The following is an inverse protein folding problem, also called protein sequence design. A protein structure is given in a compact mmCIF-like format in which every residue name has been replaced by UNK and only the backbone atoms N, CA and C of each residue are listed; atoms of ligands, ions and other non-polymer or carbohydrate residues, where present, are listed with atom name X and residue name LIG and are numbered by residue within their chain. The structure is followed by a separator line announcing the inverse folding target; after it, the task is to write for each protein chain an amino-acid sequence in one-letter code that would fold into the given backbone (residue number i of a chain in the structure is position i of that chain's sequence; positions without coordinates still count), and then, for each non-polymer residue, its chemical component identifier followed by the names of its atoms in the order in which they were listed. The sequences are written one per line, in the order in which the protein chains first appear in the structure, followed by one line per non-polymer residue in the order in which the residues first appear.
data_IF_350606859350
#
_entry.id   IF_350606859350
#
_cell.length_a   1.000
_cell.length_b   1.000
_cell.length_c   1.000
_cell.angle_alpha   90.00
_cell.angle_beta   90.00
_cell.angle_gamma   90.00
#
_symmetry.space_group_name_H-M   'P 1'
#
loop_
_entity.id
_entity.type
_entity.pdbx_description
1 polymer ?
#
# COMPACT_ATOMS: atom_id res chain seq x y z
N UNK A 1 -11.75 0.54 20.76
CA UNK A 1 -10.76 0.03 20.01
C UNK A 1 -9.24 -0.65 20.73
N UNK A 2 -8.76 -1.48 21.08
CA UNK A 2 -7.93 -1.69 21.87
C UNK A 2 -6.51 -0.71 21.59
N UNK A 3 -5.68 -0.35 22.73
CA UNK A 3 -4.89 0.28 22.52
C UNK A 3 -3.32 -0.72 21.78
N UNK A 4 -2.83 0.14 20.39
CA UNK A 4 -1.92 -1.04 20.06
C UNK A 4 -0.79 -0.71 20.97
N UNK A 5 -0.03 -2.17 21.33
CA UNK A 5 0.92 -2.36 21.65
C UNK A 5 1.75 -1.44 21.68
N UNK A 6 3.05 -0.66 22.40
CA UNK A 6 3.68 -0.08 22.29
C UNK A 6 4.60 0.12 21.02
N UNK A 7 5.10 0.16 20.49
CA UNK A 7 5.95 0.66 19.37
C UNK A 7 7.02 -0.07 20.01
N UNK A 8 7.34 -1.65 19.58
CA UNK A 8 8.47 -2.50 19.68
C UNK A 8 9.58 -1.53 19.01
N UNK A 9 10.74 -1.31 19.99
CA UNK A 9 12.04 -0.74 19.54
C UNK A 9 12.21 -1.74 18.00
N UNK A 10 12.87 -1.15 16.99
CA UNK A 10 13.37 -1.80 15.51
C UNK A 10 14.76 -2.93 16.34
N UNK A 11 14.83 -4.38 16.00
CA UNK A 11 15.68 -4.91 16.46
C UNK A 11 17.14 -4.39 16.01
N UNK A 12 18.32 -4.25 16.77
CA UNK A 12 19.53 -3.43 16.70
C UNK A 12 20.35 -3.96 14.88
N UNK A 13 19.68 -5.34 14.75
CA UNK A 13 20.03 -5.79 13.27
C UNK A 13 18.72 -5.86 12.67
N UNK A 14 18.62 -5.27 11.12
CA UNK A 14 17.57 -5.64 10.44
C UNK A 14 17.71 -7.14 10.35
N UNK A 15 16.19 -8.42 9.79
CA UNK A 15 16.68 -9.34 9.50
C UNK A 15 16.83 -9.34 8.08
N UNK A 16 17.67 -10.50 8.11
CA UNK A 16 18.39 -11.02 6.20
C UNK A 16 16.91 -11.15 6.19
N UNK A 17 16.56 -10.96 4.37
CA UNK A 17 15.73 -11.16 4.12
C UNK A 17 16.51 -12.43 2.98
N UNK A 18 15.36 -13.37 2.56
CA UNK A 18 15.41 -13.98 0.78
C UNK A 18 15.58 -13.18 -0.02
N UNK A 19 16.32 -13.00 -0.56
CA UNK A 19 16.21 -12.63 -2.24
C UNK A 19 16.22 -13.53 -3.52
N UNK A 20 15.83 -12.88 -4.36
CA UNK A 20 15.57 -13.67 -5.84
C UNK A 20 15.84 -12.51 -6.62
N UNK A 21 16.62 -13.25 -8.29
CA UNK A 21 16.47 -12.29 -9.58
C UNK A 21 15.12 -11.24 -9.40
N UNK A 22 15.42 -9.97 -10.29
CA UNK A 22 14.28 -9.44 -10.81
C UNK A 22 13.96 -10.40 -11.64
N UNK A 23 12.14 -10.20 -12.25
CA UNK A 23 11.86 -10.87 -13.65
C UNK A 23 12.35 -10.89 -14.92
N UNK A 24 12.66 -11.29 -15.51
CA UNK A 24 13.83 -10.97 -16.91
C UNK A 24 13.27 -9.72 -17.94
N UNK A 25 11.78 -10.15 -18.07
CA UNK A 25 11.22 -9.54 -19.47
C UNK A 25 10.49 -8.56 -18.73
N UNK A 26 11.11 -7.49 -17.78
CA UNK A 26 10.00 -6.29 -17.19
C UNK A 26 10.48 -5.22 -18.71
N UNK A 27 9.15 -4.21 -18.61
CA UNK A 27 9.44 -2.94 -19.55
C UNK A 27 10.69 -2.39 -18.94
N UNK A 28 11.28 -1.62 -20.50
CA UNK A 28 12.53 -1.00 -19.77
C UNK A 28 12.81 0.12 -18.91
N UNK A 29 11.81 1.21 -18.68
CA UNK A 29 11.10 1.78 -17.69
C UNK A 29 11.54 1.24 -16.36
N UNK A 30 10.64 0.07 -16.41
CA UNK A 30 10.52 -0.49 -14.54
C UNK A 30 11.46 -1.48 -14.55
N UNK A 31 12.29 -2.21 -15.55
CA UNK A 31 13.44 -2.73 -15.40
C UNK A 31 14.85 -1.60 -14.64
N UNK A 32 14.70 -0.47 -15.46
CA UNK A 32 15.70 0.96 -14.50
C UNK A 32 15.56 0.98 -13.41
N UNK A 33 13.90 1.05 -13.08
CA UNK A 33 13.65 1.32 -11.60
C UNK A 33 14.39 0.86 -10.23
N UNK A 34 13.73 -0.83 -11.17
CA UNK A 34 14.53 -2.09 -10.14
C UNK A 34 15.98 -1.92 -9.62
N UNK A 35 16.48 -1.67 -10.85
CA UNK A 35 18.37 -1.53 -10.59
C UNK A 35 18.54 -0.25 -9.60
N UNK A 36 17.45 0.63 -9.65
CA UNK A 36 17.77 1.76 -9.10
C UNK A 36 17.34 2.03 -7.96
N UNK A 37 16.31 1.50 -7.53
CA UNK A 37 15.54 1.32 -6.34
C UNK A 37 16.00 -0.07 -5.09
N UNK A 38 15.88 -1.36 -6.22
CA UNK A 38 16.48 -2.66 -5.68
C UNK A 38 18.03 -3.22 -5.68
N UNK A 39 18.18 -2.73 -6.51
CA UNK A 39 19.62 -3.27 -7.05
C UNK A 39 19.54 -4.13 -7.96
N UNK A 40 20.67 -5.59 -8.06
CA UNK A 40 20.33 -6.67 -8.33
C UNK A 40 19.96 -7.79 -7.75
N UNK A 41 19.07 -7.51 -7.00
CA UNK A 41 18.86 -8.54 -5.84
C UNK A 41 17.21 -8.10 -5.13
N UNK A 42 16.49 -8.87 -5.30
CA UNK A 42 15.13 -8.03 -4.45
C UNK A 42 14.59 -9.20 -3.46
N UNK A 43 14.27 -8.06 -2.32
CA UNK A 43 14.22 -8.84 -1.27
C UNK A 43 12.52 -9.71 -1.43
N UNK A 44 12.66 -10.40 -0.83
CA UNK A 44 11.33 -11.80 -0.40
C UNK A 44 10.91 -10.64 0.45
N UNK A 45 9.67 -10.21 0.34
CA UNK A 45 8.81 -9.47 2.10
C UNK A 45 7.84 -10.25 2.06
N UNK A 46 7.92 -10.91 3.27
CA UNK A 46 6.24 -11.72 3.92
C UNK A 46 5.16 -10.81 4.10
N UNK A 47 6.06 -9.80 5.45
CA UNK A 47 5.08 -8.71 6.31
C UNK A 47 6.02 -7.95 6.67
N UNK A 48 5.47 -6.50 6.94
CA UNK A 48 5.98 -5.62 6.96
C UNK A 48 5.59 -4.88 8.32
N UNK A 49 5.73 -3.64 9.11
CA UNK A 49 5.46 -3.24 9.61
C UNK A 49 6.20 -1.51 9.47
N UNK A 50 5.21 -0.42 9.23
CA UNK A 50 5.66 1.00 8.76
C UNK A 50 4.86 1.63 10.07
N UNK A 51 5.88 2.32 11.24
CA UNK A 51 5.38 3.47 12.49
C UNK A 51 5.84 4.67 11.86
N UNK A 52 4.89 5.89 11.96
CA UNK A 52 5.35 6.97 11.59
C UNK A 52 4.74 7.97 12.56
N UNK A 53 5.05 9.04 12.73
CA UNK A 53 4.32 10.22 13.99
C UNK A 53 4.49 11.87 12.32
N UNK A 54 3.39 12.05 12.59
CA UNK A 54 3.32 13.40 11.40
C UNK A 54 1.68 14.19 12.01
N UNK A 55 0.95 14.50 11.12
CA UNK A 55 -0.02 15.58 11.17
C UNK A 55 -1.30 14.54 10.62
N UNK A 56 -2.75 14.62 11.17
CA UNK A 56 -4.08 14.40 10.71
C UNK A 56 -4.79 15.62 10.50
N UNK A 57 -5.18 15.29 8.92
CA UNK A 57 -6.51 16.68 9.32
C UNK A 57 -7.83 15.92 9.35
N UNK A 58 -8.58 16.78 10.69
CA UNK A 58 -9.86 15.54 10.82
C UNK A 58 -10.72 17.09 11.12
N UNK A 59 -11.79 16.74 10.34
CA UNK A 59 -13.03 18.54 10.40
C UNK A 59 -12.00 19.92 10.27
N UNK A 60 -11.64 19.64 8.98
CA UNK A 60 -10.58 21.03 8.88
C UNK A 60 -9.67 21.18 10.04
N UNK A 61 -9.33 20.80 11.33
CA UNK A 61 -8.66 20.74 12.31
C UNK A 61 -7.06 19.82 11.95
N UNK A 62 -6.02 20.27 12.24
CA UNK A 62 -4.66 19.81 12.01
C UNK A 62 -4.74 18.93 13.54
N UNK A 63 -4.23 17.63 13.60
CA UNK A 63 -3.90 17.32 14.91
C UNK A 63 -2.44 16.43 14.70
N UNK A 64 -1.66 16.59 15.60
CA UNK A 64 -0.52 15.84 15.78
C UNK A 64 -0.99 14.16 15.73
N UNK A 65 -0.54 13.23 14.70
CA UNK A 65 -1.02 11.54 14.42
C UNK A 65 0.49 10.68 14.79
N UNK A 66 -0.02 9.82 15.15
CA UNK A 66 1.08 8.16 15.03
C UNK A 66 0.17 7.51 14.82
N UNK A 67 1.13 6.65 13.78
CA UNK A 67 0.51 5.47 13.27
C UNK A 67 1.04 4.16 13.28
N UNK A 68 0.56 3.00 13.37
CA UNK A 68 1.24 1.90 13.04
C UNK A 68 0.39 0.95 11.55
N UNK A 69 0.99 0.96 10.52
CA UNK A 69 0.14 -0.08 9.50
C UNK A 69 1.08 -1.47 9.31
N UNK A 70 0.63 -2.67 9.67
CA UNK A 70 1.40 -3.85 9.40
C UNK A 70 0.53 -4.52 8.55
N UNK A 71 1.32 -5.04 7.27
CA UNK A 71 0.92 -5.64 5.87
C UNK A 71 1.03 -7.18 6.07
N UNK A 72 0.66 -7.67 5.42
CA UNK A 72 0.72 -9.10 4.80
C UNK A 72 1.32 -8.86 3.08
N UNK A 73 2.45 -9.49 2.84
CA UNK A 73 2.49 -8.67 1.40
C UNK A 73 1.56 -8.97 0.27
N UNK A 74 0.64 -8.18 -0.82
CA UNK A 74 -0.34 -8.72 -1.82
C UNK A 74 -1.07 -9.37 -0.64
N UNK A 75 -1.49 -9.27 -0.11
CA UNK A 75 -2.54 -10.22 0.75
C UNK A 75 -3.44 -9.19 1.89
N UNK A 76 -3.24 -8.34 2.47
CA UNK A 76 -4.06 -7.73 2.97
C UNK A 76 -3.19 -6.51 4.11
N UNK A 77 -3.79 -6.20 4.91
CA UNK A 77 -3.38 -4.34 6.12
C UNK A 77 -4.16 -4.52 6.85
N UNK A 78 -3.46 -3.62 8.06
CA UNK A 78 -4.18 -3.54 9.61
C UNK A 78 -3.43 -2.01 9.66
N UNK A 79 -3.83 -1.00 9.79
CA UNK A 79 -3.71 -0.11 9.84
C UNK A 79 -4.31 1.01 11.02
N UNK A 80 -4.05 1.35 12.36
CA UNK A 80 -3.95 1.81 13.32
C UNK A 80 -3.75 3.87 13.02
N UNK A 81 -4.27 4.28 13.23
CA UNK A 81 -3.94 6.06 13.20
C UNK A 81 -4.54 6.51 14.53
N UNK A 82 -4.02 7.48 15.50
CA UNK A 82 -4.29 7.82 16.55
C UNK A 82 -3.61 8.96 16.70
N UNK A 83 -5.18 10.12 16.25
CA UNK A 83 -4.66 11.57 16.73
C UNK A 83 -4.63 12.11 17.85
N UNK A 84 -3.39 13.05 18.57
CA UNK A 84 -3.28 13.30 19.40
C UNK A 84 -3.77 14.87 19.84
N UNK A 85 -3.65 15.12 21.42
CA UNK A 85 -3.79 16.72 22.19
C UNK A 85 -3.33 16.31 23.20
N UNK A 86 -1.83 17.51 23.33
CA UNK A 86 -1.23 17.16 24.56
C UNK A 86 -0.39 15.79 25.13
N UNK A 87 -0.53 14.81 23.62
CA UNK A 87 -0.06 13.74 23.92
C UNK A 87 -0.70 12.67 24.25
N UNK A 88 -2.37 12.98 24.26
CA UNK A 88 -3.52 11.63 24.42
C UNK A 88 -3.86 11.73 23.68
N UNK A 89 -4.54 10.46 23.21
CA UNK A 89 -5.30 10.00 21.95
C UNK A 89 -6.35 10.65 21.86
N UNK A 90 -6.73 11.52 21.02
CA UNK A 90 -8.62 12.20 21.38
C UNK A 90 -9.45 11.57 19.70
N UNK A 91 -8.70 11.12 19.10
CA UNK A 91 -9.21 10.34 17.26
C UNK A 91 -8.53 8.84 17.57
N UNK A 92 -9.22 7.90 17.35
CA UNK A 92 -8.86 6.61 16.61
C UNK A 92 -9.32 5.94 16.09
N UNK A 93 -8.52 5.79 14.25
CA UNK A 93 -9.13 4.56 13.89
C UNK A 93 -8.27 3.83 13.27
N UNK A 94 -9.41 2.50 13.20
CA UNK A 94 -8.55 1.22 12.92
C UNK A 94 -8.72 1.05 11.14
N UNK A 95 -8.22 0.74 10.58
CA UNK A 95 -8.32 0.26 9.03
C UNK A 95 -8.20 -1.49 8.57
N UNK A 96 -9.00 -1.89 8.40
CA UNK A 96 -8.32 -3.68 8.08
C UNK A 96 -8.65 -4.18 6.53
N UNK A 97 -7.95 -4.38 5.81
CA UNK A 97 -8.19 -5.69 4.57
C UNK A 97 -7.52 -6.67 4.82
N UNK A 98 -8.98 -7.95 5.20
CA UNK A 98 -8.30 -8.85 4.99
C UNK A 98 -9.10 -10.12 4.48
N UNK A 99 -8.92 -11.02 3.58
CA UNK A 99 -9.07 -12.35 3.04
C UNK A 99 -10.27 -11.04 1.83
N UNK A 100 -9.98 -10.25 1.47
CA UNK A 100 -10.36 -9.46 0.36
C UNK A 100 -11.56 -8.36 0.81
N UNK A 101 -12.16 -8.33 2.43
CA UNK A 101 -12.97 -7.66 2.93
C UNK A 101 -11.94 -6.04 3.78
N UNK A 102 -12.63 -5.08 3.87
CA UNK A 102 -12.51 -4.00 3.83
C UNK A 102 -13.31 -3.85 5.51
N UNK A 103 -12.69 -3.24 6.36
CA UNK A 103 -13.36 -2.64 7.85
C UNK A 103 -12.79 -1.30 8.03
N UNK A 104 -13.30 -0.23 8.76
CA UNK A 104 -13.28 0.90 8.58
C UNK A 104 -13.59 1.34 10.03
N UNK A 105 -13.22 1.17 11.23
CA UNK A 105 -13.57 1.92 12.56
C UNK A 105 -13.30 3.12 12.81
N UNK A 106 -13.86 3.94 13.15
CA UNK A 106 -14.68 5.24 13.31
C UNK A 106 -14.81 5.05 14.73
N UNK A 107 -14.58 6.90 15.01
CA UNK A 107 -14.74 6.62 16.71
C UNK A 107 -16.46 7.22 16.71
N UNK A 108 -17.28 7.26 15.94
CA UNK A 108 -18.52 7.37 15.34
C UNK A 108 -19.36 6.33 14.52
N UNK A 109 -18.49 5.14 14.16
CA UNK A 109 -19.03 3.75 13.64
C UNK A 109 -18.53 3.08 12.55
N UNK A 110 -18.92 2.19 12.17
CA UNK A 110 -18.16 1.02 11.16
C UNK A 110 -19.05 0.71 10.19
N UNK A 111 -17.51 0.96 9.39
CA UNK A 111 -18.32 0.35 8.02
C UNK A 111 -17.15 -0.72 6.98
N UNK A 112 -18.59 -1.69 7.02
CA UNK A 112 -17.59 -3.04 6.21
C UNK A 112 -19.10 -3.62 5.71
N UNK A 113 -18.64 -4.65 5.07
CA UNK A 113 -19.59 -5.43 3.78
C UNK A 113 -19.88 -4.11 2.38
N UNK A 114 -19.38 -3.26 2.38
CA UNK A 114 -19.59 -2.62 0.91
C UNK A 114 -18.47 -2.83 0.02
N UNK A 115 -18.95 -3.58 -1.29
CA UNK A 115 -18.27 -3.87 -2.10
C UNK A 115 -17.28 -3.27 -2.83
N UNK A 116 -17.65 -1.32 -2.83
CA UNK A 116 -16.86 -0.30 -3.46
C UNK A 116 -15.74 -0.13 -2.34
N UNK A 117 -15.97 -0.29 -1.31
CA UNK A 117 -14.74 -0.20 0.01
C UNK A 117 -13.80 -1.17 -0.35
N UNK A 118 -13.96 -2.45 -0.26
CA UNK A 118 -13.67 -3.26 -0.14
C UNK A 118 -12.01 -3.28 -1.21
N UNK A 119 -12.99 -2.87 -2.95
CA UNK A 119 -12.14 -2.34 -3.90
C UNK A 119 -11.16 -1.19 -3.64
N UNK A 120 -11.62 -0.61 -3.30
CA UNK A 120 -10.77 1.06 -2.34
C UNK A 120 -10.07 0.78 -1.96
N UNK A 121 -9.97 -0.65 -1.51
CA UNK A 121 -8.92 -1.04 0.28
C UNK A 121 -7.82 -1.66 -0.41
N UNK A 122 -8.32 -2.76 -1.45
CA UNK A 122 -7.42 -3.41 -2.34
C UNK A 122 -6.52 -2.23 -2.97
N UNK A 123 -7.05 -1.44 -3.81
CA UNK A 123 -6.21 -0.54 -3.96
C UNK A 123 -5.05 0.34 -3.05
N UNK A 124 -5.71 0.47 -2.32
CA UNK A 124 -4.91 1.43 -1.32
C UNK A 124 -4.01 0.19 -0.90
N UNK A 125 -4.21 -1.41 -0.77
CA UNK A 125 -2.49 -2.38 -1.01
C UNK A 125 -1.91 -2.24 -1.33
N UNK A 126 -2.12 -2.01 -2.81
CA UNK A 126 -0.94 -2.27 -3.95
C UNK A 126 -0.61 -0.55 -4.20
N UNK A 127 -1.45 0.45 -3.70
CA UNK A 127 -0.57 1.97 -3.86
C UNK A 127 0.04 2.18 -2.78
N UNK A 128 0.16 1.78 -1.34
CA UNK A 128 1.03 2.01 -0.55
C UNK A 128 1.77 0.71 -0.79
N UNK A 129 2.07 -0.17 -1.13
CA UNK A 129 3.32 -1.15 -1.79
C UNK A 129 4.60 0.09 -2.26
N UNK A 130 4.23 1.03 -2.53
CA UNK A 130 5.68 1.94 -2.93
C UNK A 130 6.38 2.13 -2.08
N UNK A 131 6.72 1.98 -0.95
CA UNK A 131 7.12 1.82 0.30
C UNK A 131 7.56 0.48 0.49
N UNK A 132 7.16 -0.79 -0.40
CA UNK A 132 7.50 -1.63 0.06
C UNK A 132 7.57 -2.35 -1.59
N UNK A 133 8.56 -1.76 -2.18
CA UNK A 133 8.06 -1.69 -3.95
C UNK A 133 8.68 -3.64 -4.71
N UNK A 134 9.49 -4.27 -3.28
CA UNK A 134 10.07 -5.79 -4.03
C UNK A 134 8.83 -6.00 -4.36
N UNK A 135 7.75 -6.36 -3.21
CA UNK A 135 6.06 -6.80 -3.90
C UNK A 135 5.87 -6.71 -5.08
N UNK A 136 5.92 -5.46 -5.69
CA UNK A 136 5.12 -6.02 -7.15
C UNK A 136 6.39 -6.38 -8.14
N UNK A 137 7.87 -7.13 -7.50
CA UNK A 137 8.30 -8.10 -8.72
C UNK A 137 8.59 -9.69 -8.17
N UNK A 138 8.23 -9.96 -6.45
CA UNK A 138 8.22 -10.98 -6.02
C UNK A 138 7.22 -11.98 -5.84
N UNK A 139 5.75 -11.40 -6.32
CA UNK A 139 4.31 -11.85 -6.39
C UNK A 139 4.41 -11.91 -7.66
N UNK A 140 3.71 -13.44 -7.71
CA UNK A 140 3.49 -13.89 -8.86
C UNK A 140 2.04 -13.87 -9.56
N UNK A 141 1.82 -12.68 -9.13
CA UNK A 141 0.20 -12.54 -9.66
C UNK A 141 0.32 -11.22 -10.55
N UNK A 142 1.20 -10.38 -9.99
CA UNK A 142 1.52 -9.16 -10.45
C UNK A 142 2.43 -8.88 -11.79
N UNK A 143 1.71 -8.08 -12.96
CA UNK A 143 2.26 -8.00 -14.02
C UNK A 143 3.03 -6.73 -14.27
N UNK A 144 3.64 -6.69 -15.52
CA UNK A 144 4.00 -4.83 -15.48
C UNK A 144 3.65 -5.01 -17.47
N UNK A 145 2.95 -4.36 -17.93
CA UNK A 145 3.02 -4.22 -19.46
C UNK A 145 3.77 -2.55 -19.91
N UNK A 146 4.59 -2.99 -21.09
CA UNK A 146 4.76 -1.49 -21.52
C UNK A 146 4.07 -0.30 -22.00
N UNK A 147 4.07 0.65 -22.04
CA UNK A 147 3.45 1.77 -22.75
C UNK A 147 4.10 3.00 -23.62
N UNK A 148 5.43 3.18 -22.64
CA UNK A 148 6.69 4.16 -23.98
C UNK A 148 7.95 3.74 -23.04
N UNK A 149 8.29 4.83 -23.46
CA UNK A 149 9.81 4.89 -22.58
C UNK A 149 10.08 5.08 -20.98
N UNK A 150 9.15 5.96 -20.85
CA UNK A 150 8.92 6.80 -19.49
C UNK A 150 7.65 6.13 -18.02
N UNK A 151 6.62 5.13 -19.22
CA UNK A 151 5.60 4.48 -18.68
C UNK A 151 5.61 3.56 -18.57
N UNK A 152 4.36 2.37 -17.69
CA UNK A 152 4.48 1.07 -17.46
C UNK A 152 2.69 1.14 -16.75
N UNK A 153 2.50 -0.13 -17.33
CA UNK A 153 1.24 -0.42 -16.46
C UNK A 153 1.51 -1.50 -15.66
N UNK A 154 1.24 -1.33 -14.36
CA UNK A 154 1.34 -2.26 -12.76
C UNK A 154 -0.23 -3.16 -12.91
N UNK A 155 0.15 -4.35 -13.23
CA UNK A 155 -1.36 -4.94 -12.85
C UNK A 155 -1.32 -6.05 -11.77
N UNK A 156 -2.29 -5.72 -10.86
CA UNK A 156 -2.29 -6.33 -9.81
C UNK A 156 -3.57 -7.16 -9.27
N UNK A 157 -3.59 -8.41 -8.64
CA UNK A 157 -5.03 -8.75 -8.19
C UNK A 157 -6.08 -8.24 -7.70
N UNK A 158 -7.05 -8.77 -7.69
CA UNK A 158 -8.30 -7.66 -7.09
C UNK A 158 -9.25 -8.82 -6.34
N UNK A 159 -9.38 -8.98 -5.50
CA UNK A 159 -10.75 -9.77 -5.19
C UNK A 159 -9.84 -11.47 -4.15
N UNK A 160 -10.52 -12.37 -4.39
CA UNK A 160 -10.00 -13.61 -4.16
C UNK A 160 -8.96 -14.17 -4.86
N UNK A 161 -8.35 -15.15 -4.02
CA UNK A 161 -7.01 -16.11 -4.48
C UNK A 161 -6.60 -16.47 -5.96
N UNK A 162 -8.38 -16.51 -6.52
CA UNK A 162 -8.57 -17.24 -7.99
C UNK A 162 -7.60 -16.27 -9.09
N UNK A 163 -7.38 -14.97 -8.77
CA UNK A 163 -6.90 -13.86 -9.66
C UNK A 163 -7.35 -13.69 -11.29
N UNK A 164 -8.85 -13.90 -10.81
CA UNK A 164 -9.87 -13.53 -12.19
C UNK A 164 -10.42 -11.90 -12.09
N UNK A 165 -9.58 -11.63 -11.19
CA UNK A 165 -9.78 -9.92 -11.30
C UNK A 165 -8.72 -9.27 -11.12
N UNK A 166 -8.19 -8.14 -11.86
CA UNK A 166 -7.38 -7.77 -11.97
C UNK A 166 -7.71 -6.11 -11.96
N UNK A 167 -6.99 -4.96 -11.17
CA UNK A 167 -6.91 -3.50 -11.32
C UNK A 167 -5.26 -3.11 -11.98
N UNK A 168 -5.32 -1.62 -12.26
CA UNK A 168 -4.30 -1.52 -12.85
C UNK A 168 -3.99 -0.21 -12.87
N UNK A 169 -2.75 0.24 -12.69
CA UNK A 169 -2.26 1.07 -12.50
C UNK A 169 -1.20 1.88 -13.45
N UNK A 170 -1.27 2.96 -13.84
CA UNK A 170 -0.69 3.99 -14.58
C UNK A 170 0.34 4.18 -13.96
N UNK A 171 1.92 3.87 -14.39
CA UNK A 171 3.24 4.23 -13.38
C UNK A 171 4.25 4.51 -14.12
N UNK A 172 4.62 6.06 -13.84
CA UNK A 172 5.34 7.18 -14.79
C UNK A 172 6.97 7.27 -13.72
N UNK A 173 8.13 7.18 -14.58
CA UNK A 173 9.21 7.10 -14.31
C UNK A 173 9.99 8.40 -14.40
N UNK A 174 10.96 8.60 -13.74
CA UNK A 174 11.60 9.69 -13.89
C UNK A 174 12.65 9.69 -15.14
N UNK A 175 13.30 9.96 -16.35
CA UNK A 175 13.84 9.34 -17.24
C UNK A 175 15.30 9.48 -16.80
N UNK A 176 15.82 10.81 -16.13
CA UNK A 176 16.90 11.08 -15.50
C UNK A 176 17.61 10.42 -14.56
N UNK A 177 16.55 9.93 -13.46
CA UNK A 177 17.11 8.87 -11.91
C UNK A 177 16.27 7.66 -11.97
N UNK A 178 15.83 7.00 -13.20
CA UNK A 178 15.20 6.01 -13.39
C UNK A 178 13.75 5.82 -11.96
N UNK A 179 13.92 7.08 -10.82
CA UNK A 179 12.79 6.53 -9.76
C UNK A 179 11.09 6.64 -10.08
N UNK A 180 10.46 5.99 -9.66
CA UNK A 180 9.00 6.60 -10.02
C UNK A 180 8.40 7.58 -9.54
N UNK A 181 8.01 8.34 -10.19
CA UNK A 181 7.26 9.62 -10.18
C UNK A 181 6.29 10.01 -10.14
N UNK A 182 5.25 9.01 -10.47
CA UNK A 182 3.99 9.28 -10.37
C UNK A 182 2.87 8.12 -10.66
N UNK A 183 1.85 7.83 -9.99
CA UNK A 183 1.19 6.33 -10.06
C UNK A 183 -0.25 6.70 -9.79
N UNK A 184 -1.02 6.34 -10.58
CA UNK A 184 -2.64 6.50 -11.28
C UNK A 184 -3.40 5.22 -11.11
N UNK A 185 -4.66 5.34 -10.49
CA UNK A 185 -5.54 4.80 -10.72
C UNK A 185 -7.08 5.10 -10.36
N UNK A 186 -8.14 4.34 -11.03
CA UNK A 186 -9.41 4.91 -10.67
C UNK A 186 -9.75 4.15 -9.50
N UNK A 187 -10.40 4.88 -8.39
CA UNK A 187 -11.23 4.60 -7.19
C UNK A 187 -12.57 4.88 -7.30
N UNK A 188 -12.99 4.42 -5.72
CA UNK A 188 -14.27 5.25 -5.39
C UNK A 188 -14.01 5.39 -4.38
N UNK A 189 -14.57 6.83 -4.35
CA UNK A 189 -13.92 7.71 -2.78
C UNK A 189 -14.74 6.88 -1.33
N UNK A 190 -15.87 6.67 -1.74
CA UNK A 190 -17.07 6.22 -0.69
C UNK A 190 -17.75 5.50 -1.19
N UNK A 191 -18.43 4.57 -0.74
CA UNK A 191 -19.67 3.74 -1.14
C UNK A 191 -20.89 4.22 -2.12
N UNK A 192 -21.27 5.44 -1.72
CA UNK A 192 -22.08 6.25 -2.19
C UNK A 192 -21.73 6.79 -3.77
N UNK A 193 -20.37 6.76 -4.23
CA UNK A 193 -20.15 7.31 -5.12
C UNK A 193 -20.62 6.64 -6.47
N UNK A 194 -21.23 7.20 -7.99
CA UNK A 194 -21.45 6.51 -8.70
C UNK A 194 -20.52 6.10 -9.88
N UNK A 195 -19.54 7.49 -9.74
CA UNK A 195 -18.20 7.01 -10.11
C UNK A 195 -16.74 7.12 -9.58
N UNK A 196 -15.54 6.11 -10.44
CA UNK A 196 -14.64 6.41 -10.24
C UNK A 196 -13.37 7.01 -10.06
N UNK A 197 -12.67 8.06 -9.40
CA UNK A 197 -11.95 8.75 -9.28
C UNK A 197 -11.03 8.73 -9.68
N UNK A 198 -9.94 9.22 -10.25
CA UNK A 198 -7.94 9.46 -10.37
C UNK A 198 -7.65 9.27 -8.92
#
# INVERSE_FOLDING_TARGET
GARPQPFTSYPAAPPRLPTVEPPANLPEPVARYVRMALGDRVPVIDTAVISGRGWLRFGGIKFPARWRFIYKAGEGYRHYIEATLFGQPVLKVNESYLDGHSRLELPFGVVENEPKIDHAANLGLWAESIWLPAIWFTDPRVRWEPIDDRTARLIVPFGDQAGSKYEVFTVWFDPDTGLLKRMVTLRWRDAADEKRHV
#
